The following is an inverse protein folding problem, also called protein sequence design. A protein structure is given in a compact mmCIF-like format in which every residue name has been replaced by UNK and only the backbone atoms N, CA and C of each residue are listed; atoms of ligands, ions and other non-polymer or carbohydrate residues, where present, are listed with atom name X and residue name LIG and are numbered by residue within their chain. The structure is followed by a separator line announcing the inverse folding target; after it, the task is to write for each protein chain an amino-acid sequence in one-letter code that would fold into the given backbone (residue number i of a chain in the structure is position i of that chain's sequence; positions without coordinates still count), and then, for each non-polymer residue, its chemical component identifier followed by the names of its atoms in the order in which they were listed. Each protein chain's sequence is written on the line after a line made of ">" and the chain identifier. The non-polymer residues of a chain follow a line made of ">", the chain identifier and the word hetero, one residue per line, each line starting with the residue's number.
data_IF_902110361524
#
_entry.id   IF_902110361524
#
_cell.length_a   1.000
_cell.length_b   1.000
_cell.length_c   1.000
_cell.angle_alpha   90.00
_cell.angle_beta   90.00
_cell.angle_gamma   90.00
#
_symmetry.space_group_name_H-M   'P 1'
#
loop_
_entity.id
_entity.type
_entity.pdbx_description
1 polymer ?
#
# COMPACT_ATOMS: atom_id res chain seq x y z
N UNK A 1 9.43 2.20 29.45
CA UNK A 1 8.50 1.77 28.12
C UNK A 1 7.52 1.06 28.82
N UNK A 2 6.40 1.77 28.22
CA UNK A 2 5.12 0.83 28.34
C UNK A 2 5.02 -0.12 27.45
N UNK A 3 4.84 -1.33 27.37
CA UNK A 3 4.38 -2.47 26.87
C UNK A 3 3.61 -2.21 25.34
N UNK A 4 3.99 -3.04 24.49
CA UNK A 4 3.41 -2.64 22.83
C UNK A 4 3.33 -3.83 22.26
N UNK A 5 2.79 -4.22 21.28
CA UNK A 5 2.19 -5.20 20.35
C UNK A 5 3.09 -4.60 18.59
N UNK A 6 3.68 -5.60 18.41
CA UNK A 6 3.86 -5.59 17.11
C UNK A 6 3.47 -6.49 16.01
N UNK A 7 2.82 -6.17 15.22
CA UNK A 7 2.07 -7.35 14.12
C UNK A 7 3.02 -6.88 12.91
N UNK A 8 3.22 -8.08 12.31
CA UNK A 8 4.03 -7.99 10.64
C UNK A 8 4.08 -9.50 9.83
N UNK A 9 3.85 -9.37 8.45
CA UNK A 9 4.11 -10.59 7.84
C UNK A 9 5.32 -11.46 8.42
N UNK A 10 4.82 -13.04 8.07
CA UNK A 10 5.61 -14.09 9.08
C UNK A 10 7.08 -14.61 8.36
N UNK A 11 6.51 -14.39 6.71
CA UNK A 11 7.77 -14.28 5.81
C UNK A 11 7.91 -13.21 4.62
N UNK A 12 9.17 -12.76 4.60
CA UNK A 12 9.54 -11.56 3.45
C UNK A 12 10.42 -12.13 2.42
N UNK A 13 10.24 -12.26 1.58
CA UNK A 13 11.10 -12.06 0.50
C UNK A 13 11.33 -11.51 -0.32
N UNK A 14 12.84 -10.78 -0.32
CA UNK A 14 13.04 -9.44 -1.03
C UNK A 14 13.89 -9.39 -2.27
N UNK A 15 13.99 -8.98 -3.29
CA UNK A 15 15.33 -9.11 -4.58
C UNK A 15 14.46 -9.27 -5.63
N UNK A 16 15.17 -9.39 -6.93
CA UNK A 16 15.19 -9.30 -8.07
C UNK A 16 14.78 -10.64 -8.45
N UNK A 17 13.54 -11.37 -9.27
CA UNK A 17 13.31 -12.60 -9.49
C UNK A 17 12.80 -13.28 -8.19
N UNK A 18 12.38 -13.30 -7.13
CA UNK A 18 12.27 -14.00 -6.15
C UNK A 18 10.55 -14.18 -6.27
N UNK A 19 9.99 -13.58 -7.67
CA UNK A 19 8.58 -13.90 -8.03
C UNK A 19 8.62 -15.48 -9.08
N UNK A 20 9.95 -15.34 -9.19
CA UNK A 20 10.00 -16.80 -10.34
C UNK A 20 10.32 -18.12 -9.34
N UNK A 21 10.13 -18.02 -7.90
CA UNK A 21 10.31 -19.18 -6.90
C UNK A 21 8.50 -19.21 -6.30
N UNK A 22 7.70 -18.48 -7.02
CA UNK A 22 6.06 -18.93 -6.71
C UNK A 22 5.93 -19.97 -6.66
N UNK A 23 6.16 -21.35 -7.44
CA UNK A 23 5.63 -22.30 -7.30
C UNK A 23 6.28 -23.36 -6.53
N UNK A 24 7.60 -23.30 -6.03
CA UNK A 24 8.23 -24.15 -4.90
C UNK A 24 6.96 -23.40 -3.18
N UNK A 25 6.81 -21.96 -3.74
CA UNK A 25 6.50 -21.26 -2.45
C UNK A 25 5.18 -21.67 -2.07
N UNK A 26 4.40 -22.00 -3.41
CA UNK A 26 2.47 -22.34 -2.89
C UNK A 26 2.91 -23.77 -2.49
N UNK A 27 3.64 -24.70 -3.00
CA UNK A 27 4.28 -26.04 -2.70
C UNK A 27 4.55 -26.09 -1.01
N UNK A 28 4.91 -25.05 -0.35
CA UNK A 28 5.30 -25.22 0.80
C UNK A 28 4.53 -24.69 1.97
N UNK A 29 3.59 -23.76 1.48
CA UNK A 29 2.20 -23.31 1.87
C UNK A 29 1.19 -24.43 1.90
N UNK A 30 1.29 -25.61 0.73
CA UNK A 30 0.53 -26.65 0.73
C UNK A 30 -0.34 -26.07 -0.55
N UNK A 31 -0.58 -25.10 -1.05
CA UNK A 31 -1.13 -24.64 -1.91
C UNK A 31 -1.21 -24.95 -3.45
N UNK A 32 -2.16 -25.92 -3.86
CA UNK A 32 -2.37 -27.37 -5.16
C UNK A 32 -2.82 -26.28 -6.65
N UNK A 33 -3.88 -25.45 -5.90
CA UNK A 33 -4.99 -24.63 -6.83
C UNK A 33 -5.06 -23.41 -6.31
N UNK A 34 -3.76 -22.49 -6.57
CA UNK A 34 -4.34 -21.04 -6.51
C UNK A 34 -4.88 -20.03 -6.81
N UNK A 35 -5.65 -19.21 -6.48
CA UNK A 35 -6.47 -18.14 -7.52
C UNK A 35 -5.50 -16.66 -7.54
N UNK A 36 -4.83 -16.58 -8.54
CA UNK A 36 -4.27 -15.07 -8.63
C UNK A 36 -5.49 -14.35 -8.88
N UNK A 37 -5.22 -12.84 -7.80
CA UNK A 37 -5.99 -11.79 -7.80
C UNK A 37 -5.33 -10.67 -8.39
N UNK A 38 -5.90 -10.16 -9.65
CA UNK A 38 -5.00 -9.12 -10.21
C UNK A 38 -5.86 -8.06 -10.95
N UNK A 39 -5.50 -7.10 -11.84
CA UNK A 39 -5.75 -6.25 -12.88
C UNK A 39 -5.73 -6.18 -14.21
N UNK A 40 -6.44 -4.94 -14.30
CA UNK A 40 -6.56 -5.46 -16.03
C UNK A 40 -4.81 -5.12 -16.62
N UNK A 41 -4.85 -3.87 -16.18
CA UNK A 41 -3.73 -3.11 -16.11
C UNK A 41 -1.99 -3.97 -16.74
N UNK A 42 -2.40 -4.54 -15.37
CA UNK A 42 -0.91 -6.04 -15.36
C UNK A 42 -1.08 -6.89 -16.19
N UNK A 43 -2.19 -7.13 -16.75
CA UNK A 43 -2.65 -7.92 -18.11
C UNK A 43 -2.28 -7.79 -19.26
N UNK A 44 -2.32 -6.29 -19.49
CA UNK A 44 -2.02 -5.55 -20.61
C UNK A 44 -0.46 -5.54 -20.33
N UNK A 45 -0.19 -5.68 -19.58
CA UNK A 45 1.27 -4.89 -19.61
C UNK A 45 2.33 -6.07 -19.12
N UNK A 46 1.92 -7.67 -19.60
CA UNK A 46 2.48 -8.74 -19.99
C UNK A 46 2.78 -8.85 -18.48
N UNK A 47 2.37 -8.44 -17.39
CA UNK A 47 3.27 -8.73 -15.70
C UNK A 47 2.85 -9.95 -15.48
N UNK A 48 1.10 -10.92 -15.99
CA UNK A 48 0.55 -11.38 -15.50
C UNK A 48 1.53 -12.80 -15.72
N UNK A 49 1.63 -13.39 -16.97
CA UNK A 49 2.11 -13.81 -17.28
C UNK A 49 3.34 -14.91 -17.11
N UNK A 50 4.68 -13.76 -16.30
CA UNK A 50 5.41 -14.97 -15.96
C UNK A 50 5.62 -15.35 -14.18
N UNK A 51 4.51 -14.24 -13.59
CA UNK A 51 4.21 -14.64 -12.50
C UNK A 51 3.07 -16.08 -12.51
N UNK A 52 2.25 -16.13 -13.66
CA UNK A 52 1.18 -17.27 -13.57
C UNK A 52 2.30 -18.54 -14.47
N UNK A 53 2.95 -18.31 -14.74
CA UNK A 53 3.86 -19.53 -15.43
C UNK A 53 5.11 -19.82 -14.15
N UNK A 54 5.37 -18.78 -13.56
CA UNK A 54 6.11 -19.62 -12.29
C UNK A 54 4.96 -20.10 -11.29
N UNK A 55 4.24 -19.82 -10.88
CA UNK A 55 3.13 -20.52 -9.60
C UNK A 55 2.73 -21.59 -10.38
N UNK A 56 2.30 -22.04 -11.93
CA UNK A 56 2.29 -23.12 -12.57
C UNK A 56 3.48 -24.75 -12.39
N UNK A 57 4.11 -23.91 -12.62
CA UNK A 57 5.62 -25.02 -12.31
C UNK A 57 5.74 -25.18 -10.95
N UNK A 58 4.69 -24.82 -10.12
CA UNK A 58 4.54 -25.63 -8.86
C UNK A 58 3.19 -26.16 -8.01
N UNK A 59 2.15 -25.85 -9.24
CA UNK A 59 0.81 -26.27 -8.60
C UNK A 59 -0.03 -27.34 -9.81
N UNK A 60 -1.11 -28.15 -9.36
CA UNK A 60 -1.51 -28.50 -10.35
C UNK A 60 -2.91 -27.64 -11.38
N UNK A 61 -3.41 -26.79 -10.67
CA UNK A 61 -4.32 -25.45 -11.36
C UNK A 61 -4.17 -24.51 -11.16
N UNK A 62 -3.79 -23.23 -12.07
CA UNK A 62 -3.42 -21.90 -12.16
C UNK A 62 -4.76 -21.14 -12.45
N UNK A 63 -5.39 -20.57 -11.47
CA UNK A 63 -6.82 -19.61 -11.63
C UNK A 63 -6.24 -18.23 -11.87
N UNK A 64 -7.10 -17.48 -12.68
CA UNK A 64 -6.91 -15.97 -12.23
C UNK A 64 -8.01 -15.28 -12.23
N UNK A 65 -8.08 -14.16 -11.39
CA UNK A 65 -9.19 -12.80 -11.24
C UNK A 65 -8.61 -11.86 -12.15
N UNK A 66 -8.68 -11.04 -13.01
CA UNK A 66 -8.24 -9.81 -13.55
C UNK A 66 -8.98 -8.64 -13.47
N UNK A 67 -10.36 -8.60 -13.50
CA UNK A 67 -11.17 -7.44 -12.93
C UNK A 67 -11.02 -6.59 -11.63
N UNK A 68 -10.03 -6.76 -11.03
CA UNK A 68 -10.02 -5.68 -10.44
C UNK A 68 -9.78 -4.54 -10.80
N UNK A 69 -10.57 -3.51 -10.00
CA UNK A 69 -10.83 -1.80 -10.34
C UNK A 69 -10.40 -0.98 -9.05
N UNK A 70 -9.34 0.05 -9.65
CA UNK A 70 -9.19 0.92 -8.26
C UNK A 70 -10.19 1.29 -7.53
N UNK A 71 -10.18 1.23 -6.09
CA UNK A 71 -10.83 1.39 -5.10
C UNK A 71 -11.83 0.11 -5.29
N UNK A 72 -11.49 -0.88 -5.09
CA UNK A 72 -12.61 -1.98 -5.59
C UNK A 72 -13.99 -1.63 -4.78
N UNK A 73 -15.15 -2.08 -5.62
CA UNK A 73 -16.54 -1.96 -4.75
C UNK A 73 -16.67 -3.51 -3.93
N UNK A 74 -17.47 -3.97 -3.00
CA UNK A 74 -18.08 -5.05 -3.29
C UNK A 74 -18.08 -6.08 -4.03
N UNK A 75 -19.28 -5.73 -5.10
CA UNK A 75 -19.36 -6.42 -6.54
C UNK A 75 -18.03 -6.97 -6.83
N UNK A 76 -16.98 -5.89 -6.63
CA UNK A 76 -15.98 -6.69 -7.13
C UNK A 76 -14.88 -7.70 -6.49
N UNK A 77 -15.61 -7.39 -4.81
CA UNK A 77 -14.55 -8.78 -4.10
C UNK A 77 -15.61 -9.91 -4.34
N UNK A 78 -16.97 -10.03 -4.31
CA UNK A 78 -18.23 -11.02 -4.81
C UNK A 78 -17.88 -11.73 -5.66
N UNK A 79 -17.78 -11.09 -6.75
CA UNK A 79 -17.04 -11.57 -7.89
C UNK A 79 -15.60 -12.16 -8.00
N UNK A 80 -14.63 -11.75 -7.39
CA UNK A 80 -13.30 -12.20 -6.88
C UNK A 80 -13.78 -13.72 -6.03
N UNK A 81 -14.79 -14.16 -5.13
CA UNK A 81 -14.94 -14.97 -4.26
C UNK A 81 -15.79 -15.86 -5.51
N UNK A 82 -16.39 -15.52 -5.95
CA UNK A 82 -17.03 -16.32 -6.90
C UNK A 82 -16.22 -16.75 -7.56
N UNK A 83 -15.42 -16.54 -8.21
CA UNK A 83 -14.00 -17.27 -9.25
C UNK A 83 -13.73 -18.04 -8.09
N UNK A 84 -13.00 -17.79 -7.32
CA UNK A 84 -12.68 -18.86 -6.21
C UNK A 84 -12.97 -20.20 -6.16
N UNK A 85 -14.44 -19.80 -5.74
CA UNK A 85 -15.10 -20.90 -5.61
C UNK A 85 -15.54 -21.62 -6.43
N UNK A 86 -15.53 -21.15 -7.74
CA UNK A 86 -15.77 -21.73 -8.92
C UNK A 86 -14.52 -22.99 -9.34
N UNK A 87 -13.76 -22.24 -8.95
CA UNK A 87 -11.90 -22.80 -9.32
C UNK A 87 -11.93 -23.63 -8.16
N UNK A 88 -12.45 -23.85 -7.53
CA UNK A 88 -12.21 -24.53 -5.89
C UNK A 88 -10.79 -24.42 -5.31
N UNK A 89 -10.26 -22.84 -5.53
CA UNK A 89 -9.04 -22.95 -5.09
C UNK A 89 -8.78 -22.66 -3.64
N UNK A 90 -7.75 -23.05 -3.23
CA UNK A 90 -7.06 -23.75 -1.82
C UNK A 90 -6.21 -22.51 -1.27
N UNK A 91 -5.29 -21.52 -2.21
CA UNK A 91 -4.86 -20.65 -1.63
C UNK A 91 -4.93 -19.80 -2.72
N UNK A 92 -4.33 -18.23 -2.24
CA UNK A 92 -4.91 -16.55 -2.83
C UNK A 92 -3.19 -16.15 -3.27
N UNK A 93 -3.47 -15.43 -4.32
CA UNK A 93 -2.33 -14.87 -4.96
C UNK A 93 -2.55 -13.71 -5.18
N UNK A 94 -2.22 -12.54 -4.08
CA UNK A 94 -2.84 -10.98 -4.89
C UNK A 94 -1.35 -10.44 -5.16
N UNK A 95 -1.52 -10.45 -6.86
CA UNK A 95 -0.58 -9.80 -7.66
C UNK A 95 -1.09 -8.64 -7.79
N UNK A 96 -0.44 -7.22 -7.11
CA UNK A 96 -0.78 -6.14 -7.81
C UNK A 96 -0.58 -4.63 -6.85
N UNK A 97 -1.41 -3.86 -6.88
CA UNK A 97 -1.17 -2.57 -6.45
C UNK A 97 -2.30 -2.79 -4.91
N UNK A 98 -2.14 -1.83 -4.11
CA UNK A 98 -3.37 -1.87 -2.78
C UNK A 98 -4.75 -2.52 -3.22
N UNK A 99 -4.89 -2.04 -4.60
CA UNK A 99 -6.44 -2.79 -4.79
C UNK A 99 -6.85 -4.10 -4.98
N UNK A 100 -5.76 -4.77 -5.81
CA UNK A 100 -5.60 -6.51 -5.70
C UNK A 100 -5.58 -6.65 -4.45
N UNK A 101 -4.09 -6.88 -3.84
CA UNK A 101 -3.75 -7.50 -2.63
C UNK A 101 -5.06 -7.50 -1.40
N UNK A 102 -5.90 -5.86 -1.58
CA UNK A 102 -7.04 -6.02 -0.73
C UNK A 102 -8.49 -7.25 -0.79
N UNK A 103 -8.28 -6.96 -1.93
CA UNK A 103 -9.25 -8.00 -2.95
C UNK A 103 -8.89 -9.36 -2.53
N UNK A 104 -7.25 -10.29 -2.58
CA UNK A 104 -7.56 -11.15 -2.16
C UNK A 104 -7.06 -11.00 -0.65
N UNK A 105 -6.79 -10.50 0.06
CA UNK A 105 -6.84 -10.87 1.76
C UNK A 105 -8.87 -11.09 2.16
N UNK A 106 -9.60 -9.84 1.42
CA UNK A 106 -10.44 -10.21 1.93
C UNK A 106 -11.71 -11.57 1.49
N UNK A 107 -10.91 -12.09 0.17
CA UNK A 107 -11.50 -13.38 -0.49
C UNK A 107 -10.79 -14.64 0.42
N UNK A 108 -9.68 -14.20 0.60
CA UNK A 108 -9.41 -15.11 1.71
C UNK A 108 -9.77 -15.67 3.17
N UNK A 109 -10.20 -14.73 3.28
CA UNK A 109 -11.10 -14.90 4.60
C UNK A 109 -12.61 -15.65 3.56
N UNK A 110 -13.53 -14.95 3.05
CA UNK A 110 -15.10 -15.42 2.98
C UNK A 110 -14.89 -16.53 2.16
N UNK A 111 -13.54 -17.05 1.80
CA UNK A 111 -13.76 -18.15 1.65
C UNK A 111 -14.29 -19.79 2.17
N UNK A 112 -14.07 -19.38 3.45
CA UNK A 112 -14.09 -20.40 4.31
C UNK A 112 -15.57 -20.27 5.04
N UNK A 113 -16.38 -19.22 4.29
CA UNK A 113 -17.79 -19.44 4.15
C UNK A 113 -18.34 -18.96 5.49
N UNK A 114 -17.76 -18.66 7.06
CA UNK A 114 -17.72 -18.42 7.98
C UNK A 114 -18.60 -16.96 8.50
N UNK A 115 -18.06 -15.82 7.50
CA UNK A 115 -18.43 -14.34 8.16
C UNK A 115 -18.99 -14.35 6.64
N UNK A 116 -19.59 -13.33 6.61
CA UNK A 116 -20.34 -12.46 5.40
C UNK A 116 -19.36 -11.11 5.09
N UNK A 117 -19.36 -10.38 3.88
CA UNK A 117 -18.25 -9.33 3.72
C UNK A 117 -18.71 -8.40 5.01
N UNK A 118 -20.20 -8.05 5.03
CA UNK A 118 -20.56 -7.04 6.14
C UNK A 118 -20.37 -7.23 7.56
N UNK A 119 -19.90 -8.47 7.94
CA UNK A 119 -19.50 -8.41 8.99
C UNK A 119 -18.16 -8.25 9.40
N UNK A 120 -17.03 -7.94 8.15
CA UNK A 120 -15.53 -7.96 8.16
C UNK A 120 -15.22 -6.84 8.48
N UNK A 121 -16.26 -5.45 8.24
CA UNK A 121 -15.79 -4.08 8.32
C UNK A 121 -15.46 -3.93 9.50
N UNK A 122 -14.31 -3.05 10.12
CA UNK A 122 -14.16 -2.46 11.30
C UNK A 122 -12.95 -2.70 12.27
N UNK A 123 -12.55 -3.15 12.87
CA UNK A 123 -11.32 -3.35 13.74
C UNK A 123 -11.63 -4.65 14.25
N UNK A 124 -10.74 -5.88 14.21
CA UNK A 124 -10.86 -6.90 14.96
C UNK A 124 -12.32 -7.90 14.79
N UNK A 125 -12.96 -7.49 13.80
CA UNK A 125 -14.56 -7.78 13.20
C UNK A 125 -14.07 -9.29 12.83
N UNK A 126 -13.16 -10.03 12.07
CA UNK A 126 -12.72 -11.24 11.48
C UNK A 126 -12.52 -12.36 12.58
N UNK A 127 -13.32 -12.93 12.25
CA UNK A 127 -13.10 -13.81 13.44
C UNK A 127 -12.77 -15.52 12.95
N UNK A 128 -13.26 -15.61 11.64
CA UNK A 128 -12.48 -16.61 11.19
C UNK A 128 -11.45 -16.87 10.19
N UNK A 129 -11.16 -18.52 10.06
CA UNK A 129 -9.38 -18.20 9.50
C UNK A 129 -9.62 -17.55 8.04
N UNK A 130 -8.19 -17.93 7.40
CA UNK A 130 -8.36 -17.99 5.91
C UNK A 130 -7.67 -18.73 5.65
N UNK A 131 -7.95 -18.76 3.84
CA UNK A 131 -6.83 -19.73 3.08
C UNK A 131 -5.30 -19.25 2.77
N UNK A 132 -4.35 -20.14 2.67
CA UNK A 132 -3.11 -19.48 2.53
C UNK A 132 -2.99 -18.36 1.44
N UNK A 133 -2.57 -17.34 1.97
CA UNK A 133 -2.17 -15.96 1.18
C UNK A 133 -0.54 -15.66 0.80
N UNK A 134 -0.59 -15.37 -0.34
CA UNK A 134 0.74 -14.53 -1.16
C UNK A 134 0.19 -13.45 -1.54
N UNK A 135 0.60 -12.25 -1.49
CA UNK A 135 0.99 -10.94 -2.15
C UNK A 135 1.93 -10.42 -2.39
N UNK A 136 2.21 -9.73 -3.26
CA UNK A 136 3.23 -9.87 -4.35
C UNK A 136 2.66 -7.66 -4.70
N UNK A 137 3.34 -6.64 -4.60
CA UNK A 137 2.97 -5.63 -4.99
C UNK A 137 3.90 -5.24 -6.11
N UNK A 138 2.88 -4.76 -7.03
CA UNK A 138 3.69 -4.07 -8.49
C UNK A 138 3.82 -2.79 -8.24
N UNK A 139 3.46 -2.11 -6.96
CA UNK A 139 3.74 -0.68 -6.67
C UNK A 139 4.71 -0.35 -5.37
N UNK A 140 5.15 0.79 -5.74
CA UNK A 140 6.18 1.15 -3.95
C UNK A 140 5.37 1.96 -3.70
N UNK A 141 3.95 1.57 -2.36
CA UNK A 141 3.68 2.88 -2.11
C UNK A 141 2.62 2.62 -0.54
N UNK A 142 1.58 1.78 -1.24
CA UNK A 142 0.55 1.09 0.01
C UNK A 142 0.98 0.04 1.15
N UNK A 143 2.60 -0.28 1.05
CA UNK A 143 2.36 -1.55 1.92
C UNK A 143 1.37 -2.58 2.44
N UNK A 144 0.30 -2.65 1.84
CA UNK A 144 -0.73 -3.77 1.41
C UNK A 144 -0.40 -5.04 1.89
N UNK A 145 0.83 -5.62 1.52
CA UNK A 145 1.69 -6.60 1.32
C UNK A 145 2.13 -7.09 3.09
N UNK A 146 2.22 -5.98 3.89
CA UNK A 146 2.07 -5.67 5.07
C UNK A 146 1.76 -5.89 6.45
N UNK A 147 0.54 -5.32 5.76
CA UNK A 147 -0.64 -4.55 6.75
C UNK A 147 -1.82 -5.67 6.86
N UNK A 148 -2.26 -5.51 8.35
CA UNK A 148 -3.60 -6.09 8.65
C UNK A 148 -5.30 -5.61 8.32
N UNK A 149 -4.94 -4.58 7.54
CA UNK A 149 -5.70 -3.80 6.67
C UNK A 149 -6.10 -3.90 5.43
N UNK A 150 -7.05 -3.87 4.82
CA UNK A 150 -7.89 -3.91 3.19
C UNK A 150 -8.82 -2.78 3.66
N UNK A 151 -8.84 -1.78 2.34
CA UNK A 151 -10.13 -1.03 2.12
C UNK A 151 -10.91 -0.96 1.06
N UNK A 152 -12.29 -1.29 1.01
CA UNK A 152 -12.98 -1.67 0.21
C UNK A 152 -14.24 -0.48 0.29
N UNK A 153 -14.81 -0.14 -1.14
CA UNK A 153 -15.65 0.65 -0.99
C UNK A 153 -17.15 0.24 -1.27
N UNK A 154 -17.98 1.03 -0.35
CA UNK A 154 -19.04 0.78 0.12
C UNK A 154 -19.93 1.41 -0.37
N UNK A 155 -21.27 1.29 -1.08
CA UNK A 155 -22.03 2.38 -1.93
C UNK A 155 -21.29 2.91 -2.79
N UNK A 156 -21.79 4.52 -2.84
CA UNK A 156 -21.60 5.40 -3.90
C UNK A 156 -20.18 6.06 -3.74
N UNK A 157 -19.63 6.32 -2.35
CA UNK A 157 -18.04 7.41 -2.21
C UNK A 157 -17.98 7.03 -0.94
N UNK A 158 -18.50 6.00 -0.30
CA UNK A 158 -17.85 5.74 1.17
C UNK A 158 -17.10 4.48 1.39
N UNK A 159 -15.92 4.29 2.01
CA UNK A 159 -14.59 3.37 1.76
C UNK A 159 -15.00 2.65 3.36
N UNK A 160 -14.80 1.79 3.58
CA UNK A 160 -14.92 1.01 4.33
C UNK A 160 -13.70 0.02 4.69
N UNK A 161 -13.18 0.29 6.28
CA UNK A 161 -11.89 -0.07 6.57
C UNK A 161 -12.43 -1.93 6.84
N UNK A 162 -10.95 -2.74 6.48
CA UNK A 162 -11.47 -4.30 7.65
C UNK A 162 -9.42 -3.96 7.89
N UNK A 163 -9.68 -3.78 9.46
CA UNK A 163 -8.26 -4.24 9.87
C UNK A 163 -8.50 -5.80 11.23
N UNK A 164 -7.69 -6.41 10.85
CA UNK A 164 -7.34 -7.60 11.93
C UNK A 164 -6.22 -8.29 11.46
N UNK A 165 -5.43 -8.66 12.55
CA UNK A 165 -4.26 -9.69 12.17
C UNK A 165 -4.37 -10.81 10.99
N UNK A 166 -5.86 -11.41 11.09
CA UNK A 166 -6.07 -12.22 10.53
C UNK A 166 -5.88 -11.93 8.63
N UNK A 167 -5.61 -10.97 8.14
CA UNK A 167 -5.72 -10.39 6.82
C UNK A 167 -3.86 -10.28 6.35
N UNK A 168 -3.23 -10.50 7.68
CA UNK A 168 -1.75 -10.53 7.48
C UNK A 168 -1.60 -11.78 6.19
N UNK A 169 -1.01 -11.65 5.22
CA UNK A 169 -0.74 -12.73 4.56
C UNK A 169 0.48 -13.82 5.10
N UNK A 170 0.86 -15.34 4.74
CA UNK A 170 1.82 -15.77 4.99
C UNK A 170 2.97 -15.54 4.52
N UNK A 171 3.30 -15.06 3.27
CA UNK A 171 4.39 -14.68 2.30
C UNK A 171 4.29 -13.10 1.43
N UNK A 172 4.80 -12.17 1.75
CA UNK A 172 5.37 -11.07 0.89
C UNK A 172 6.12 -11.36 0.14
N UNK A 173 5.91 -11.29 -1.39
CA UNK A 173 7.27 -11.18 -2.43
C UNK A 173 7.82 -9.63 -2.89
N UNK A 174 9.09 -9.17 -2.95
CA UNK A 174 9.11 -7.98 -3.21
C UNK A 174 10.06 -8.18 -4.19
N UNK A 175 9.84 -8.21 -5.13
CA UNK A 175 10.19 -8.73 -6.65
C UNK A 175 10.37 -6.84 -7.34
N UNK A 176 11.60 -6.16 -7.25
CA UNK A 176 11.77 -4.99 -7.82
C UNK A 176 11.34 -5.05 -9.72
N UNK A 177 11.94 -6.19 -9.92
CA UNK A 177 11.49 -6.46 -11.38
C UNK A 177 9.73 -6.24 -11.87
N UNK A 178 8.90 -6.50 -10.88
CA UNK A 178 7.87 -6.56 -11.02
C UNK A 178 7.42 -4.55 -11.18
N UNK A 179 7.90 -3.68 -10.58
CA UNK A 179 7.73 -2.35 -10.84
C UNK A 179 8.15 -1.55 -11.94
N UNK A 180 9.48 -2.47 -12.72
CA UNK A 180 10.11 -1.33 -13.83
C UNK A 180 9.28 -1.14 -14.66
N UNK A 181 8.01 -1.62 -15.18
CA UNK A 181 6.97 -1.20 -16.24
C UNK A 181 5.77 0.08 -15.78
N UNK A 182 6.23 0.52 -14.26
CA UNK A 182 5.01 1.68 -13.62
C UNK A 182 5.54 2.82 -14.04
N UNK A 183 3.91 3.57 -14.79
CA UNK A 183 4.37 4.61 -15.01
C UNK A 183 4.80 5.74 -14.36
N UNK A 184 5.37 6.77 -14.67
CA UNK A 184 6.36 7.97 -14.15
C UNK A 184 5.22 8.45 -13.04
N UNK A 185 3.86 8.68 -13.37
CA UNK A 185 2.91 9.29 -12.68
C UNK A 185 2.48 8.89 -11.19
N UNK A 186 2.16 7.45 -11.64
CA UNK A 186 2.00 6.23 -10.55
C UNK A 186 3.15 6.06 -9.82
N UNK A 187 4.55 6.01 -10.42
CA UNK A 187 5.73 5.91 -9.31
C UNK A 187 5.64 7.04 -8.36
N UNK A 188 5.59 8.53 -9.16
CA UNK A 188 5.20 9.74 -8.42
C UNK A 188 4.21 10.14 -6.92
N UNK A 189 3.13 9.41 -7.29
CA UNK A 189 2.24 9.38 -6.48
C UNK A 189 2.37 8.62 -5.29
N UNK A 190 2.95 7.36 -5.47
CA UNK A 190 2.90 6.19 -4.98
C UNK A 190 3.55 6.20 -4.07
N UNK A 191 5.00 6.56 -4.61
CA UNK A 191 6.32 6.79 -3.99
C UNK A 191 6.51 7.79 -2.79
N UNK A 192 5.54 9.00 -3.11
CA UNK A 192 5.20 10.32 -2.07
C UNK A 192 4.18 9.62 -0.85
N UNK A 193 3.44 8.78 -1.47
CA UNK A 193 2.21 8.32 -0.40
C UNK A 193 3.22 7.20 0.83
N UNK A 194 4.14 6.00 0.30
CA UNK A 194 4.88 5.86 1.47
C UNK A 194 5.52 6.61 2.27
N UNK A 195 6.21 7.56 1.52
CA UNK A 195 6.77 8.89 2.50
C UNK A 195 5.67 9.74 3.43
N UNK A 196 4.09 9.45 2.99
CA UNK A 196 3.40 9.96 4.10
C UNK A 196 2.92 9.02 5.22
N UNK A 197 3.01 7.94 5.41
CA UNK A 197 2.93 6.47 5.92
C UNK A 197 4.03 6.33 6.84
N UNK A 198 5.37 6.67 6.62
CA UNK A 198 6.26 6.74 7.31
C UNK A 198 6.26 8.23 8.27
N UNK A 199 6.16 9.04 7.71
CA UNK A 199 5.96 10.15 8.54
C UNK A 199 5.53 10.98 9.53
N UNK A 200 3.66 9.88 9.17
CA UNK A 200 2.25 9.82 9.63
C UNK A 200 2.59 8.92 11.07
N UNK A 201 3.59 7.83 10.82
CA UNK A 201 3.65 6.31 11.47
C UNK A 201 4.70 7.06 12.61
N UNK A 202 5.99 7.69 12.71
CA UNK A 202 6.74 8.22 13.44
C UNK A 202 6.40 9.18 14.22
N UNK A 203 5.09 10.13 13.37
CA UNK A 203 4.41 10.85 14.12
C UNK A 203 3.66 10.78 15.21
N UNK A 204 2.72 9.65 14.93
CA UNK A 204 1.97 9.10 15.10
C UNK A 204 1.73 8.90 17.25
N UNK A 205 0.57 9.66 18.02
CA UNK A 205 0.36 9.56 19.33
C UNK A 205 -0.01 8.02 19.67
N UNK A 206 -0.80 7.38 18.46
CA UNK A 206 -1.19 5.76 19.22
C UNK A 206 -0.48 4.82 18.77
N UNK A 207 -0.36 4.13 19.49
CA UNK A 207 0.50 3.12 19.79
C UNK A 207 1.71 2.84 19.15
N UNK A 208 2.42 3.95 18.89
CA UNK A 208 4.13 4.49 18.90
C UNK A 208 4.91 4.04 19.82
N UNK A 209 5.68 2.94 18.83
CA UNK A 209 6.80 2.09 19.39
C UNK A 209 7.76 2.44 18.65
N UNK A 210 9.67 1.52 19.50
CA UNK A 210 10.87 2.14 18.48
C UNK A 210 10.81 1.16 17.68
N UNK A 211 10.31 0.24 17.19
CA UNK A 211 10.47 -0.62 16.34
C UNK A 211 9.58 -0.23 14.68
N UNK A 212 8.23 0.93 15.09
CA UNK A 212 7.63 1.40 14.26
C UNK A 212 8.68 2.42 13.74
N UNK A 213 8.99 3.27 14.95
CA UNK A 213 9.76 4.60 14.46
C UNK A 213 11.28 4.41 14.24
N UNK A 214 11.69 3.29 14.25
CA UNK A 214 13.30 2.47 13.04
C UNK A 214 13.01 2.45 12.20
N UNK A 215 12.05 1.52 11.85
CA UNK A 215 11.29 1.31 10.23
C UNK A 215 10.42 2.19 9.34
N UNK A 216 10.13 3.36 10.41
CA UNK A 216 9.57 4.90 9.30
C UNK A 216 10.68 5.44 8.68
N UNK A 217 11.66 5.87 9.61
CA UNK A 217 13.03 6.63 9.03
C UNK A 217 13.59 6.09 8.54
N UNK A 218 13.52 4.75 8.66
CA UNK A 218 14.86 3.87 7.84
C UNK A 218 14.08 4.15 5.84
N UNK A 219 12.35 3.46 6.39
CA UNK A 219 12.10 3.87 5.26
C UNK A 219 11.43 5.20 4.44
N UNK A 220 11.50 6.24 5.15
CA UNK A 220 11.50 8.00 4.93
C UNK A 220 13.07 7.89 3.60
N UNK A 221 14.06 7.44 4.31
CA UNK A 221 15.47 7.86 3.80
C UNK A 221 15.72 7.01 2.97
N UNK A 222 15.47 5.71 2.41
CA UNK A 222 14.69 5.21 1.00
C UNK A 222 14.20 5.65 0.18
N UNK A 223 13.03 6.44 0.60
CA UNK A 223 12.26 6.49 -0.40
C UNK A 223 12.50 8.15 -1.05
N UNK A 224 12.89 8.72 0.20
CA UNK A 224 13.29 10.43 -0.36
C UNK A 224 14.35 10.08 -0.82
N UNK A 225 15.67 9.56 -1.10
CA UNK A 225 16.67 9.23 -1.60
C UNK A 225 16.65 8.51 -2.76
N UNK A 226 15.63 8.12 -3.42
CA UNK A 226 15.30 6.93 -4.78
C UNK A 226 14.54 7.95 -5.44
N UNK A 227 13.42 8.58 -5.03
CA UNK A 227 12.25 9.00 -5.64
C UNK A 227 12.47 9.97 -7.17
N UNK A 228 13.01 10.87 -6.74
CA UNK A 228 13.89 11.53 -8.34
C UNK A 228 14.64 10.08 -8.63
N UNK A 229 15.34 9.61 -8.82
CA UNK A 229 16.14 8.46 -9.40
C UNK A 229 15.40 8.01 -10.34
N UNK A 230 14.07 7.25 -9.39
CA UNK A 230 13.32 6.15 -10.26
C UNK A 230 12.57 7.24 -11.39
N UNK A 231 11.86 8.38 -11.22
CA UNK A 231 10.97 9.32 -11.69
C UNK A 231 11.96 9.40 -13.08
N UNK A 232 13.11 10.06 -13.07
CA UNK A 232 14.24 9.99 -14.03
C UNK A 232 14.92 9.02 -15.19
N UNK A 233 14.89 7.82 -13.84
CA UNK A 233 15.83 6.51 -14.69
C UNK A 233 14.76 5.14 -14.30
N UNK A 234 13.44 4.90 -15.12
CA UNK A 234 12.28 4.10 -14.47
C UNK A 234 13.01 2.54 -14.51
N UNK A 235 13.92 2.29 -15.27
CA UNK A 235 14.46 0.99 -14.88
C UNK A 235 15.55 0.72 -14.43
N UNK A 236 16.16 1.17 -13.56
CA UNK A 236 17.45 1.67 -12.19
C UNK A 236 17.10 1.16 -11.62
N UNK A 237 17.15 -0.22 -11.52
CA UNK A 237 16.53 -1.34 -10.58
C UNK A 237 17.18 -1.35 -9.45
N UNK A 238 18.11 -0.57 -8.70
CA UNK A 238 18.80 -0.38 -6.97
C UNK A 238 17.53 0.20 -6.80
N UNK A 239 17.20 1.44 -7.38
CA UNK A 239 16.27 2.77 -7.26
C UNK A 239 15.44 2.24 -7.08
N UNK A 240 14.43 0.89 -7.78
CA UNK A 240 13.46 0.45 -7.37
C UNK A 240 13.39 -0.78 -6.50
N UNK A 241 13.88 -1.46 -6.22
CA UNK A 241 14.16 -2.11 -4.56
C UNK A 241 14.34 -1.18 -3.99
N UNK A 242 14.75 0.07 -3.85
CA UNK A 242 15.19 0.92 -2.37
C UNK A 242 13.41 1.34 -2.42
N UNK A 243 12.64 1.98 -3.01
CA UNK A 243 11.45 2.05 -3.12
C UNK A 243 10.58 1.29 -2.57
N UNK A 244 11.08 0.00 -3.57
CA UNK A 244 9.61 -1.49 -2.77
C UNK A 244 10.19 -1.76 -1.51
N UNK A 245 10.97 -1.63 -0.67
CA UNK A 245 11.46 -2.20 0.10
C UNK A 245 10.64 -0.58 1.41
N UNK A 246 11.20 0.15 0.80
CA UNK A 246 11.15 1.71 1.49
C UNK A 246 9.52 2.01 1.80
N UNK A 247 8.87 1.30 0.83
CA UNK A 247 6.89 1.09 0.70
C UNK A 247 6.88 0.27 1.80
N UNK A 248 7.26 -0.87 1.72
CA UNK A 248 7.12 -2.22 2.54
C UNK A 248 7.44 -1.82 4.26
N UNK A 249 8.50 -1.02 4.58
CA UNK A 249 8.99 -0.47 5.80
C UNK A 249 7.70 0.42 6.19
N UNK A 250 7.71 1.08 5.17
CA UNK A 250 6.31 2.08 6.18
C UNK A 250 5.45 1.36 6.13
N UNK A 251 4.38 0.19 5.09
CA UNK A 251 3.96 -0.68 5.22
C UNK A 251 3.60 -0.75 7.00
N UNK A 252 4.64 -1.58 7.24
CA UNK A 252 4.76 -2.55 8.69
C UNK A 252 5.36 -1.19 9.57
N UNK A 253 5.44 0.32 9.48
CA UNK A 253 5.66 1.05 10.27
C UNK A 253 4.29 1.16 10.86
N UNK A 254 3.42 2.04 9.94
CA UNK A 254 2.14 2.85 10.11
C UNK A 254 0.85 1.63 10.35
N UNK A 255 0.88 0.02 9.85
CA UNK A 255 0.49 -1.05 10.72
C UNK A 255 0.27 -1.48 12.31
N UNK A 256 1.62 -0.76 12.84
CA UNK A 256 1.94 -0.63 13.92
C UNK A 256 1.78 1.00 14.63
N UNK A 257 1.95 1.79 14.27
CA UNK A 257 1.80 3.41 14.30
C UNK A 257 0.83 3.98 13.54
N UNK A 258 -0.61 4.30 13.90
CA UNK A 258 -1.59 4.13 12.33
C UNK A 258 -1.51 5.54 11.94
N UNK A 259 -1.72 5.98 10.74
CA UNK A 259 -1.94 7.03 9.70
C UNK A 259 -2.55 8.22 10.77
N UNK A 260 -2.80 9.16 10.39
CA UNK A 260 -3.36 10.44 11.08
C UNK A 260 -3.91 11.26 9.90
N UNK A 261 -3.49 12.62 10.30
CA UNK A 261 -4.55 13.96 8.97
C UNK A 261 -4.38 14.12 8.18
N UNK A 262 -3.18 13.74 7.53
CA UNK A 262 -3.42 13.64 6.01
C UNK A 262 -3.69 12.41 5.45
N UNK A 263 -4.00 11.31 5.54
CA UNK A 263 -5.10 10.07 5.27
C UNK A 263 -6.79 10.89 5.74
N UNK A 264 -6.54 10.97 6.95
CA UNK A 264 -8.14 11.51 6.77
C UNK A 264 -8.28 12.60 6.35
N UNK A 265 -7.62 13.78 5.58
CA UNK A 265 -8.19 14.72 5.19
C UNK A 265 -7.98 14.55 3.56
N UNK A 266 -7.51 13.53 2.99
CA UNK A 266 -7.36 12.78 1.84
C UNK A 266 -8.28 11.64 1.52
N UNK A 267 -9.00 11.08 2.38
CA UNK A 267 -10.26 10.16 1.69
C UNK A 267 -11.82 10.83 1.33
N UNK A 268 -11.99 12.10 1.34
CA UNK A 268 -13.47 12.97 0.95
C UNK A 268 -12.84 13.04 -0.44
N UNK A 269 -11.38 13.30 -0.64
CA UNK A 269 -11.12 13.78 -2.00
C UNK A 269 -11.05 11.92 -3.33
N UNK A 270 -10.85 11.49 -2.50
CA UNK A 270 -10.91 10.28 -3.12
C UNK A 270 -12.27 9.57 -3.28
N UNK A 271 -13.01 9.91 -2.19
CA UNK A 271 -14.01 9.23 -2.32
C UNK A 271 -15.39 10.23 -3.10
N UNK A 272 -15.18 11.62 -3.05
CA UNK A 272 -15.86 12.57 -3.61
C UNK A 272 -15.59 12.80 -4.66
N UNK A 273 -14.10 12.69 -5.63
CA UNK A 273 -13.53 13.67 -6.91
C UNK A 273 -12.94 12.06 -7.39
N UNK A 274 -12.84 11.21 -6.72
CA UNK A 274 -12.25 10.05 -7.48
C UNK A 274 -10.54 10.00 -7.50
N UNK A 275 -10.24 11.51 -7.04
CA UNK A 275 -8.59 11.44 -7.07
C UNK A 275 -7.95 10.37 -6.70
N UNK A 276 -6.80 9.54 -7.43
CA UNK A 276 -5.91 9.01 -7.09
C UNK A 276 -5.46 8.88 -5.52
N UNK A 277 -5.45 8.22 -4.61
CA UNK A 277 -4.94 7.78 -2.86
C UNK A 277 -3.89 8.80 -2.70
N UNK A 278 -2.73 8.34 -3.67
CA UNK A 278 -1.44 8.89 -3.75
C UNK A 278 -1.21 10.62 -3.33
N UNK A 279 -2.23 10.87 -4.55
CA UNK A 279 -2.33 12.24 -5.01
C UNK A 279 -2.89 13.31 -4.16
N UNK A 280 -3.99 12.55 -3.34
CA UNK A 280 -4.57 13.21 -2.55
C UNK A 280 -3.91 13.47 -1.22
N UNK A 281 -3.07 12.42 -1.09
CA UNK A 281 -2.20 12.62 0.39
C UNK A 281 -1.40 13.43 -0.46
N UNK A 282 -0.38 13.77 -1.33
CA UNK A 282 0.31 14.92 -1.46
C UNK A 282 0.41 15.81 -1.66
N UNK A 283 -1.30 16.54 -1.74
CA UNK A 283 -1.85 17.41 -1.84
C UNK A 283 -2.17 18.13 -0.47
N UNK A 284 -2.28 16.91 0.57
CA UNK A 284 -2.74 17.39 2.10
C UNK A 284 -1.49 17.28 2.72
N UNK A 285 -0.26 17.14 2.22
CA UNK A 285 1.06 16.79 3.01
C UNK A 285 1.57 18.02 3.56
N UNK A 286 1.90 19.04 2.57
CA UNK A 286 2.58 20.60 3.16
C UNK A 286 1.63 21.19 4.11
N UNK A 287 0.29 21.11 4.55
CA UNK A 287 -0.40 22.17 4.90
C UNK A 287 -0.54 21.34 6.38
N UNK A 288 -0.67 19.71 5.78
CA UNK A 288 -0.80 19.39 7.44
C UNK A 288 0.42 18.95 8.28
N UNK A 289 2.08 19.17 7.24
CA UNK A 289 3.40 19.00 8.37
C UNK A 289 3.36 20.60 8.52
N UNK A 290 2.39 21.69 8.04
CA UNK A 290 2.72 23.17 8.80
C UNK A 290 1.39 23.47 10.14
N UNK A 291 0.51 22.72 9.60
CA UNK A 291 -0.56 22.83 10.65
C UNK A 291 -0.21 22.09 12.26
N UNK A 292 0.63 20.79 12.27
CA UNK A 292 1.04 20.24 13.01
C UNK A 292 2.24 20.41 13.81
N UNK A 293 3.29 21.34 12.94
CA UNK A 293 4.51 21.92 13.43
C UNK A 293 5.05 22.25 14.93
N UNK A 294 4.01 23.09 15.74
CA UNK A 294 4.03 23.68 16.63
C UNK A 294 4.33 22.20 18.16
N UNK A 295 3.50 21.24 17.51
CA UNK A 295 3.72 20.24 18.48
C UNK A 295 4.75 18.86 17.88
N UNK A 296 4.68 19.24 16.54
CA UNK A 296 5.49 18.00 16.38
C UNK A 296 7.05 18.52 15.59
N UNK A 297 7.82 19.49 15.81
CA UNK A 297 9.03 20.74 15.72
C UNK A 297 10.24 19.72 15.70
N UNK A 298 10.44 19.01 16.68
CA UNK A 298 11.52 17.85 17.28
C UNK A 298 11.11 16.68 16.15
N UNK A 299 10.19 16.44 15.80
CA UNK A 299 9.93 14.79 15.19
C UNK A 299 10.50 15.42 13.88
N UNK A 300 10.19 16.52 13.10
CA UNK A 300 10.07 16.85 11.82
C UNK A 300 11.79 16.92 11.86
N UNK A 301 12.29 17.53 12.38
CA UNK A 301 13.74 17.78 12.65
C UNK A 301 14.60 16.57 12.54
N UNK A 302 14.39 15.82 13.15
CA UNK A 302 14.72 14.61 13.19
C UNK A 302 14.84 13.51 12.01
N UNK A 303 13.42 14.02 11.55
CA UNK A 303 13.11 13.24 10.34
C UNK A 303 13.97 14.34 8.80
N UNK A 304 13.89 15.20 9.04
CA UNK A 304 14.97 16.39 8.21
C UNK A 304 16.39 15.60 7.89
N UNK A 305 17.07 15.21 8.85
CA UNK A 305 17.82 15.05 9.14
C UNK A 305 18.31 13.63 7.91
N UNK A 306 17.55 12.99 7.25
CA UNK A 306 17.25 11.26 6.58
C UNK A 306 16.79 11.80 5.56
N UNK A 307 16.63 12.99 5.37
CA UNK A 307 16.14 13.75 3.34
C UNK A 307 17.83 14.08 2.46
N UNK A 308 17.65 13.71 1.77
CA UNK A 308 18.83 14.59 0.50
C UNK A 308 19.24 15.44 0.88
N UNK A 309 20.24 16.18 0.76
CA UNK A 309 20.22 17.92 0.90
C UNK A 309 20.44 18.68 -0.13
N UNK A 310 20.37 19.71 -0.34
CA UNK A 310 20.13 20.87 0.45
C UNK A 310 18.76 20.78 1.38
N UNK A 311 18.32 20.98 2.72
CA UNK A 311 17.07 20.65 3.62
C UNK A 311 17.16 22.19 3.87
N UNK A 312 16.35 22.74 3.60
CA UNK A 312 16.15 24.25 4.42
C UNK A 312 15.84 24.20 6.21
N UNK A 313 16.39 25.42 6.74
CA UNK A 313 16.40 25.45 7.75
C UNK A 313 14.56 25.27 8.52
N UNK A 314 14.95 24.58 9.86
CA UNK A 314 13.92 24.21 10.51
C UNK A 314 12.62 23.58 10.09
N UNK A 315 11.82 23.48 10.58
CA UNK A 315 10.06 22.98 10.25
C UNK A 315 10.12 23.16 8.65
N UNK A 316 10.06 24.71 8.42
CA UNK A 316 9.57 25.16 6.72
C UNK A 316 10.56 25.03 5.77
N UNK A 317 11.73 24.52 6.29
CA UNK A 317 13.01 24.10 5.13
C UNK A 317 12.55 22.44 5.17
N UNK A 318 12.07 21.32 6.00
CA UNK A 318 11.45 20.37 5.82
C UNK A 318 9.95 19.78 4.54
N UNK A 319 8.89 21.17 5.36
CA UNK A 319 8.01 21.52 4.31
C UNK A 319 7.77 21.77 2.89
N UNK A 320 9.02 22.70 2.54
CA UNK A 320 9.35 23.07 1.54
C UNK A 320 10.45 21.81 0.84
N UNK A 321 10.65 21.29 1.14
CA UNK A 321 11.34 19.70 0.60
C UNK A 321 10.37 19.23 0.11
N UNK A 322 9.60 18.93 0.31
CA UNK A 322 8.21 17.74 0.20
C UNK A 322 7.44 18.64 -1.11
N UNK A 323 7.13 20.36 -0.92
CA UNK A 323 6.80 20.89 -1.93
C UNK A 323 7.22 20.88 -3.12
N UNK A 324 8.94 20.96 -3.45
CA UNK A 324 9.80 20.81 -4.09
C UNK A 324 9.81 19.60 -4.69
N UNK A 325 9.75 18.07 -3.95
CA UNK A 325 9.25 17.17 -4.63
C UNK A 325 7.75 16.65 -5.28
N UNK A 326 7.22 16.99 -4.76
CA UNK A 326 5.83 16.92 -5.45
C UNK A 326 5.93 17.84 -6.86
N UNK A 327 6.39 19.01 -6.91
CA UNK A 327 6.32 19.72 -8.28
C UNK A 327 7.70 19.12 -8.95
N UNK A 328 8.76 18.70 -8.89
CA UNK A 328 9.82 17.83 -9.70
C UNK A 328 8.79 16.81 -9.78
N UNK A 329 8.07 15.74 -9.02
CA UNK A 329 7.30 14.72 -9.66
C UNK A 329 6.59 15.67 -11.12
N UNK A 330 5.77 16.62 -11.11
CA UNK A 330 4.84 17.39 -11.78
C UNK A 330 3.68 16.59 -11.80
N UNK A 331 3.43 16.51 -10.27
CA UNK A 331 1.78 16.65 -9.53
C UNK A 331 1.81 18.17 -9.31
N UNK A 332 0.25 18.65 -9.32
CA UNK A 332 -0.51 19.23 -8.81
C UNK A 332 -0.22 20.08 -7.58
N UNK A 333 0.35 20.80 -7.21
CA UNK A 333 0.54 21.12 -6.09
C UNK A 333 -0.47 22.36 -4.83
N UNK A 334 -1.87 22.19 -5.60
CA UNK A 334 -2.74 22.54 -4.99
C UNK A 334 -4.02 22.19 -5.28
N UNK A 335 -5.46 22.06 -4.72
CA UNK A 335 -6.54 21.72 -4.77
C UNK A 335 -7.51 22.22 -5.98
N UNK A 336 -6.81 23.31 -5.99
CA UNK A 336 -7.17 24.35 -7.79
C UNK A 336 -6.68 23.63 -8.73
N UNK A 337 -5.33 23.40 -8.85
CA UNK A 337 -4.52 22.63 -9.60
C UNK A 337 -5.35 21.32 -10.37
N UNK A 338 -5.48 20.35 -8.92
CA UNK A 338 -6.04 18.93 -8.82
C UNK A 338 -7.98 19.83 -9.76
N UNK A 339 -8.06 21.44 -9.77
CA UNK A 339 -9.82 21.06 -10.26
C UNK A 339 -10.52 20.67 -9.20
N UNK A 340 -10.22 20.40 -7.85
CA UNK A 340 -11.20 20.42 -6.90
C UNK A 340 -12.04 21.58 -6.68
N UNK A 341 -13.49 22.02 -6.46
CA UNK A 341 -14.41 23.20 -6.27
C UNK A 341 -13.92 23.86 -5.11
N UNK A 342 -13.47 25.23 -4.86
CA UNK A 342 -13.32 25.93 -3.74
C UNK A 342 -14.72 25.44 -2.56
N UNK A 343 -15.79 24.57 -2.86
CA UNK A 343 -16.85 24.35 -2.16
C UNK A 343 -16.87 23.23 -0.89
N UNK A 344 -15.67 22.61 -1.14
CA UNK A 344 -15.58 21.34 -0.81
C UNK A 344 -15.14 22.04 0.94
N UNK A 345 -14.63 22.75 1.19
CA UNK A 345 -14.11 23.40 2.82
C UNK A 345 -15.20 23.96 3.38
N UNK A 346 -16.35 24.02 2.40
CA UNK A 346 -17.48 24.77 3.56
C UNK A 346 -18.61 23.69 4.06
N UNK A 347 -18.62 22.42 3.54
CA UNK A 347 -19.41 21.42 3.32
C UNK A 347 -19.12 20.46 4.55
N UNK A 348 -18.26 20.77 5.68
CA UNK A 348 -17.89 19.79 6.57
C UNK A 348 -16.99 20.34 8.08
N UNK A 349 -17.70 22.02 8.00
CA UNK A 349 -17.53 23.01 9.32
C UNK A 349 -19.33 22.74 10.27
#
# INVERSE_FOLDING_TARGET
>A
MTGFQFNTVSDLRVGAGTAQQLGVLCQQLGIAKPLIVTDPGLVQVGLLDPVRDSVAGGCDEVSVFSDVTADPSESVVEAALHALMTASADGVIGLGGGSSMDVAKVIAVLATGQQSLPDLYGVDQVTSERLPLVLIPTTAGTGSEVTPVAVITTGATTKAGISSTRLLPDVAVLDPQLTLGLPSHVSAMTGIDAMVHAIEAFTSKIKKNPISDTLAKRALHLLAGHQRRVLSHPNDMAAREAMLLGATLAGQAFANAPVAAVHALAYPLGGHYHMPHGLSNALMLPAVLRFNAPVCEALYLDLATLLPQPVGPGVEGFVVWFEQLIADAGLPQSLSDAKVPEQIGRAHV
#
